data_IF_855718851155
#
_entry.id   IF_855718851155
#
_cell.length_a   1.000
_cell.length_b   1.000
_cell.length_c   1.000
_cell.angle_alpha   90.00
_cell.angle_beta   90.00
_cell.angle_gamma   90.00
#
_symmetry.space_group_name_H-M   'P 1'
#
loop_
_entity.id
_entity.type
_entity.pdbx_description
1 polymer ?
#
# COMPACT_ATOMS: atom_id res chain seq x y z
N UNK A 1 1.47 -31.37 -4.84
CA UNK A 1 1.59 -30.33 -4.34
C UNK A 1 0.35 -29.84 -3.45
N UNK A 2 -0.31 -29.32 -2.20
CA UNK A 2 -1.60 -28.56 -1.89
C UNK A 2 -1.23 -27.38 -1.49
N UNK A 3 -2.17 -26.67 -2.28
CA UNK A 3 -2.35 -25.53 -2.01
C UNK A 3 -2.67 -25.15 -0.92
N UNK A 4 -2.11 -24.61 -0.11
CA UNK A 4 -2.94 -24.11 1.45
C UNK A 4 -3.88 -23.38 1.03
N UNK A 5 -5.82 -23.71 1.04
CA UNK A 5 -6.23 -23.19 0.74
C UNK A 5 -6.64 -21.31 2.06
N UNK A 6 -5.70 -21.39 2.78
CA UNK A 6 -5.43 -19.67 3.22
C UNK A 6 -4.39 -19.23 2.83
N UNK A 7 -3.65 -19.40 1.48
CA UNK A 7 -3.07 -18.65 1.00
C UNK A 7 -3.36 -17.86 -0.48
N UNK A 8 -4.27 -17.63 -0.55
CA UNK A 8 -4.78 -16.20 -1.19
C UNK A 8 -5.04 -15.11 -0.37
N UNK A 9 -5.87 -15.96 0.90
CA UNK A 9 -6.39 -14.87 2.05
C UNK A 9 -5.06 -14.42 2.72
N UNK A 10 -3.88 -15.37 3.04
CA UNK A 10 -2.75 -14.65 3.72
C UNK A 10 -1.71 -14.08 2.95
N UNK A 11 -2.02 -14.07 1.33
CA UNK A 11 -1.07 -13.58 0.50
C UNK A 11 -1.71 -12.05 0.15
N UNK A 12 -3.17 -12.09 0.49
CA UNK A 12 -3.70 -10.38 0.36
C UNK A 12 -3.63 -9.96 1.59
N UNK A 13 -3.38 -10.08 2.67
CA UNK A 13 -3.31 -9.34 4.15
C UNK A 13 -1.93 -9.17 4.28
N UNK A 14 -0.94 -9.96 3.73
CA UNK A 14 0.94 -9.97 3.53
C UNK A 14 0.61 -8.38 2.58
N UNK A 15 0.42 -8.24 1.20
CA UNK A 15 0.58 -7.49 0.07
C UNK A 15 -0.56 -6.13 1.14
N UNK A 16 -1.63 -6.07 1.27
CA UNK A 16 -1.76 -5.00 2.57
C UNK A 16 -1.31 -4.56 3.10
N UNK A 17 -0.27 -5.40 4.24
CA UNK A 17 1.10 -4.67 4.83
C UNK A 17 2.06 -4.19 4.08
N UNK A 18 2.75 -4.40 3.43
CA UNK A 18 3.44 -3.92 2.75
C UNK A 18 3.45 -2.65 2.42
N UNK A 19 2.18 -2.60 1.61
CA UNK A 19 1.63 -1.81 1.02
C UNK A 19 1.86 -0.20 2.00
N UNK A 20 1.00 -0.92 3.10
CA UNK A 20 0.72 0.18 4.35
C UNK A 20 1.99 0.86 5.03
N UNK A 21 2.59 -0.30 5.12
CA UNK A 21 4.00 -0.01 5.61
C UNK A 21 5.07 1.07 4.59
N UNK A 22 4.75 0.74 3.73
CA UNK A 22 5.62 1.51 2.08
C UNK A 22 4.84 2.89 2.54
N UNK A 23 3.56 2.97 2.58
CA UNK A 23 2.92 4.65 2.20
C UNK A 23 3.16 5.43 3.48
N UNK A 24 3.62 4.38 4.71
CA UNK A 24 3.75 5.24 6.09
C UNK A 24 5.43 5.70 6.12
N UNK A 25 6.10 4.84 5.38
CA UNK A 25 7.69 5.32 5.31
C UNK A 25 7.48 6.43 4.29
N UNK A 26 6.62 6.72 3.21
CA UNK A 26 6.50 7.80 2.50
C UNK A 26 6.22 9.25 2.90
N UNK A 27 4.91 8.84 4.16
CA UNK A 27 4.63 10.19 4.37
C UNK A 27 6.02 10.55 6.16
N UNK A 28 6.27 9.66 6.45
CA UNK A 28 7.84 9.89 7.26
C UNK A 28 8.61 10.55 6.72
N UNK A 29 9.36 10.22 5.57
CA UNK A 29 10.12 10.40 4.75
C UNK A 29 9.97 11.95 4.12
N UNK A 30 8.57 12.31 4.08
CA UNK A 30 7.78 13.33 3.70
C UNK A 30 7.85 14.56 4.93
N UNK A 31 8.20 14.20 5.97
CA UNK A 31 7.97 15.30 7.50
C UNK A 31 6.73 15.16 7.77
N UNK A 32 5.72 14.28 7.16
CA UNK A 32 4.91 14.08 7.87
C UNK A 32 3.96 12.86 8.99
N UNK A 33 3.49 12.98 9.88
CA UNK A 33 3.57 12.44 10.67
C UNK A 33 2.33 11.44 10.65
N UNK A 34 2.60 10.14 10.78
CA UNK A 34 1.60 9.19 9.78
C UNK A 34 0.43 9.00 11.06
N UNK A 35 -0.81 9.14 10.40
CA UNK A 35 -1.98 9.09 11.74
C UNK A 35 -1.72 7.72 12.35
N UNK A 36 -2.82 7.47 13.31
CA UNK A 36 -2.08 5.92 13.89
C UNK A 36 -3.33 4.93 13.77
N UNK A 37 -4.48 5.08 12.70
CA UNK A 37 -5.53 4.59 12.49
C UNK A 37 -5.09 4.34 11.21
N UNK A 38 -5.63 2.99 10.45
CA UNK A 38 -5.65 2.69 9.00
C UNK A 38 -6.10 3.61 8.14
N UNK A 39 -7.40 3.73 8.54
CA UNK A 39 -8.12 4.73 7.57
C UNK A 39 -7.56 6.47 7.41
N UNK A 40 -6.95 6.41 8.85
CA UNK A 40 -6.24 7.98 8.57
C UNK A 40 -5.55 7.67 7.63
N UNK A 41 -4.20 6.96 7.91
CA UNK A 41 -3.24 6.99 6.97
C UNK A 41 -3.62 6.70 5.55
N UNK A 42 -4.36 5.79 4.95
CA UNK A 42 -4.68 6.12 3.78
C UNK A 42 -5.55 7.08 3.34
N UNK A 43 -6.30 7.89 4.34
CA UNK A 43 -6.80 9.46 3.54
C UNK A 43 -5.56 10.05 3.37
N UNK A 44 -4.41 10.03 4.68
CA UNK A 44 -3.36 10.89 4.44
C UNK A 44 -2.49 10.73 3.22
N UNK A 45 -2.50 9.30 3.32
CA UNK A 45 -1.08 8.95 2.00
C UNK A 45 -2.06 9.59 0.60
N UNK A 46 -3.58 9.10 0.35
CA UNK A 46 -4.17 9.25 -0.89
C UNK A 46 -3.64 10.49 -1.28
N UNK A 47 -4.35 11.65 0.31
CA UNK A 47 -3.86 13.39 -0.58
C UNK A 47 -2.36 13.66 -0.50
N UNK A 48 -1.75 12.57 -0.12
CA UNK A 48 -0.09 12.97 0.07
C UNK A 48 0.90 12.70 -1.63
N UNK A 49 -0.28 10.99 -2.25
CA UNK A 49 0.12 10.95 -3.41
C UNK A 49 -0.13 11.86 -4.60
N UNK A 50 -1.56 12.35 -4.50
CA UNK A 50 -2.55 13.07 -5.02
C UNK A 50 -1.83 14.30 -5.48
N UNK A 51 -1.12 14.90 -4.49
CA UNK A 51 0.12 16.38 -4.62
C UNK A 51 1.06 16.20 -5.05
N UNK A 52 1.66 15.38 -4.79
CA UNK A 52 3.30 14.63 -4.59
C UNK A 52 3.35 14.08 -6.18
N UNK A 53 4.60 15.11 -7.03
CA UNK A 53 4.87 14.89 -8.22
C UNK A 53 5.23 13.32 -8.32
N UNK A 54 5.17 12.51 -9.23
CA UNK A 54 6.01 11.40 -9.39
C UNK A 54 4.95 10.38 -8.50
N UNK A 55 3.86 10.22 -7.86
CA UNK A 55 2.99 9.50 -7.14
C UNK A 55 1.80 9.29 -7.93
N UNK A 56 0.99 10.14 -8.66
CA UNK A 56 -0.39 9.95 -9.27
C UNK A 56 -1.51 9.54 -7.76
N UNK A 57 -2.62 10.01 -7.94
CA UNK A 57 -3.55 9.45 -7.33
C UNK A 57 -3.88 8.01 -7.54
N UNK A 58 -3.56 7.07 -8.59
CA UNK A 58 -3.58 5.41 -8.70
C UNK A 58 -3.12 5.14 -7.55
N UNK A 59 -2.21 5.24 -7.00
CA UNK A 59 -1.45 4.84 -5.78
C UNK A 59 -2.05 4.65 -4.57
N UNK A 60 -2.73 5.81 -4.30
CA UNK A 60 -3.26 5.78 -3.03
C UNK A 60 -4.97 5.12 -3.43
N UNK A 61 -5.35 5.05 -4.73
CA UNK A 61 -6.65 4.12 -4.97
C UNK A 61 -6.09 2.67 -4.63
N UNK A 62 -5.31 2.61 -5.38
CA UNK A 62 -3.86 0.65 -5.12
C UNK A 62 -4.67 0.55 -3.42
N UNK A 63 -4.01 1.28 -2.48
CA UNK A 63 -4.02 0.70 -0.88
C UNK A 63 -5.26 1.12 -0.64
N UNK A 64 -6.51 1.74 -0.91
CA UNK A 64 -7.63 1.45 -0.43
C UNK A 64 -8.03 0.31 -1.04
N UNK A 65 -7.85 -0.58 -2.32
CA UNK A 65 -8.11 -1.62 -3.02
C UNK A 65 -7.76 -2.46 -2.08
N UNK A 66 -6.32 -2.35 -1.89
CA UNK A 66 -6.32 -3.66 -0.96
C UNK A 66 -6.57 -3.56 0.55
N UNK A 67 -6.74 -2.51 1.12
CA UNK A 67 -7.30 -2.99 2.15
C UNK A 67 -9.02 -3.19 2.48
N UNK A 68 -9.82 -2.86 1.06
CA UNK A 68 -10.89 -4.08 1.12
C UNK A 68 -10.39 -5.28 0.84
N UNK A 69 -9.20 -5.71 -0.33
CA UNK A 69 -9.60 -7.47 -0.40
C UNK A 69 -8.57 -7.71 1.03
N UNK A 70 -7.77 -6.82 1.95
CA UNK A 70 -7.23 -7.73 3.15
C UNK A 70 -8.58 -7.67 4.29
N UNK A 71 -9.49 -6.86 4.47
CA UNK A 71 -10.89 -6.76 4.96
C UNK A 71 -11.62 -8.07 4.75
N UNK A 72 -11.82 -8.44 3.68
CA UNK A 72 -12.66 -9.44 2.75
C UNK A 72 -11.58 -10.75 3.09
N UNK A 73 -10.19 -10.61 2.96
CA UNK A 73 -9.79 -11.80 3.50
C UNK A 73 -9.87 -11.79 5.08
N UNK A 74 -9.69 -10.87 5.85
CA UNK A 74 -9.57 -10.97 7.49
C UNK A 74 -11.00 -11.96 7.95
N UNK A 75 -12.10 -11.54 7.32
CA UNK A 75 -13.36 -11.89 7.80
C UNK A 75 -13.77 -13.40 7.27
N UNK A 76 -12.74 -13.96 6.32
CA UNK A 76 -12.89 -15.37 5.81
C UNK A 76 -13.59 -15.69 4.52
N UNK A 77 -13.84 -14.34 3.87
CA UNK A 77 -14.41 -14.33 2.48
C UNK A 77 -13.85 -15.81 1.41
N UNK A 78 -14.35 -16.80 1.60
CA UNK A 78 -13.92 -17.89 0.80
C UNK A 78 -13.85 -17.66 -0.79
N UNK A 79 -14.55 -16.36 -1.24
CA UNK A 79 -14.53 -16.64 -2.66
C UNK A 79 -13.12 -15.89 -3.04
N UNK A 80 -12.32 -15.52 -2.24
CA UNK A 80 -10.97 -14.95 -2.30
C UNK A 80 -10.27 -15.84 -3.41
N UNK A 81 -10.14 -15.47 -4.79
CA UNK A 81 -8.90 -16.57 -5.68
C UNK A 81 -7.40 -16.37 -5.74
N UNK A 82 -6.71 -17.59 -6.41
CA UNK A 82 -5.28 -16.87 -6.55
C UNK A 82 -4.76 -15.52 -7.29
N UNK A 83 -5.58 -15.54 -8.20
CA UNK A 83 -5.89 -14.99 -9.29
C UNK A 83 -5.81 -13.39 -8.42
N UNK A 84 -7.02 -13.23 -7.51
CA UNK A 84 -7.30 -11.92 -6.44
C UNK A 84 -5.65 -11.46 -5.78
N UNK A 85 -4.99 -12.60 -5.14
CA UNK A 85 -4.31 -12.69 -4.15
C UNK A 85 -2.98 -12.11 -5.21
N UNK A 86 -2.78 -12.61 -6.27
CA UNK A 86 -1.68 -12.34 -6.83
C UNK A 86 -2.07 -10.99 -7.71
N UNK A 87 -3.13 -10.50 -8.11
CA UNK A 87 -3.75 -8.68 -8.12
C UNK A 87 -3.16 -7.75 -6.99
N UNK A 88 -3.73 -8.49 -5.84
CA UNK A 88 -3.12 -7.53 -4.66
C UNK A 88 -1.32 -7.48 -4.29
N UNK A 89 -0.74 -8.59 -4.70
CA UNK A 89 0.75 -8.47 -4.40
C UNK A 89 1.05 -7.71 -5.76
N UNK A 90 0.81 -7.80 -7.42
CA UNK A 90 1.47 -6.65 -7.90
C UNK A 90 0.62 -5.50 -7.72
N UNK A 91 -0.26 -4.91 -6.57
CA UNK A 91 -0.50 -3.59 -6.56
C UNK A 91 0.37 -3.22 -5.20
N UNK A 92 0.68 -4.04 -4.48
CA UNK A 92 1.43 -3.63 -3.40
C UNK A 92 3.00 -3.51 -3.89
N UNK A 93 3.67 -4.16 -4.79
CA UNK A 93 4.69 -4.41 -5.52
C UNK A 93 4.69 -2.53 -6.16
N UNK A 94 3.83 -2.23 -6.67
CA UNK A 94 3.84 -1.29 -7.29
C UNK A 94 4.07 0.01 -6.61
N UNK A 95 3.29 -0.17 -5.34
CA UNK A 95 3.12 1.00 -4.17
C UNK A 95 4.62 1.05 -3.35
N UNK A 96 5.35 0.08 -3.20
CA UNK A 96 6.74 -0.34 -2.77
C UNK A 96 7.57 0.31 -3.39
N UNK A 97 7.35 0.45 -5.12
CA UNK A 97 8.36 0.34 -5.95
C UNK A 97 8.08 2.04 -6.28
N UNK A 98 7.25 2.64 -5.92
CA UNK A 98 6.80 3.82 -6.12
C UNK A 98 7.39 4.83 -5.10
N UNK A 99 7.30 3.91 -3.89
CA UNK A 99 7.84 5.10 -2.62
C UNK A 99 9.37 4.91 -2.56
N UNK A 100 10.13 3.52 -2.76
CA UNK A 100 11.35 3.17 -2.63
C UNK A 100 12.13 4.31 -4.16
N UNK A 101 11.43 4.66 -5.12
CA UNK A 101 12.32 5.56 -6.48
C UNK A 101 11.87 7.01 -5.38
N UNK A 102 11.01 7.21 -5.00
CA UNK A 102 10.60 8.68 -3.76
C UNK A 102 11.73 8.94 -3.40
N UNK A 103 11.77 7.80 -2.40
CA UNK A 103 12.95 8.11 -1.14
C UNK A 103 14.36 8.05 -1.52
N UNK A 104 14.76 6.87 -2.52
CA UNK A 104 15.80 7.50 -2.94
C UNK A 104 16.53 8.21 -4.37
N UNK A 105 14.58 9.37 -5.04
CA UNK A 105 15.18 10.50 -5.43
C UNK A 105 15.04 11.88 -4.30
N UNK A 106 15.28 11.67 -3.30
CA UNK A 106 15.28 12.65 -2.15
C UNK A 106 14.08 13.58 -1.51
N UNK A 107 12.90 12.01 -1.56
CA UNK A 107 11.56 13.02 -1.02
C UNK A 107 11.73 13.47 0.50
N UNK A 108 11.51 14.10 0.75
CA UNK A 108 11.32 15.41 2.06
C UNK A 108 13.04 16.11 1.76
N UNK A 109 13.54 15.78 0.95
CA UNK A 109 14.89 16.87 1.26
C UNK A 109 14.95 18.17 0.68
N UNK A 110 15.02 18.81 1.11
CA UNK A 110 15.07 20.63 1.16
C UNK A 110 15.84 20.79 -0.01
N UNK A 111 15.56 21.61 -0.97
CA UNK A 111 16.38 21.81 -2.10
C UNK A 111 18.05 22.81 -1.77
N UNK A 112 18.66 22.63 -2.13
CA UNK A 112 19.83 23.79 -1.64
C UNK A 112 19.31 24.83 -1.97
N UNK A 113 19.50 25.36 -0.89
CA UNK A 113 19.29 27.14 -1.16
C UNK A 113 20.08 28.03 -1.86
#
# INVERSE_FOLDING_TARGET
MLVDSGYPRQATSRAYYAAFYAARAALEAAGISPPKTHSGLRSRFSEFAHATPGFGGEVGRALSQLETGRTDADYGDPAITVDEANDAITKAEHIVDVVERAIASGLGSKPPS
#
